data_IF_421329572307
#
_entry.id   IF_421329572307
#
_cell.length_a   1.000
_cell.length_b   1.000
_cell.length_c   1.000
_cell.angle_alpha   90.00
_cell.angle_beta   90.00
_cell.angle_gamma   90.00
#
_symmetry.space_group_name_H-M   'P 1'
#
loop_
_entity.id
_entity.type
_entity.pdbx_description
1 polymer ?
#
# COMPACT_ATOMS: atom_id res chain seq x y z
N UNK A 1 19.13 -11.67 14.35
CA UNK A 1 17.58 -11.00 14.11
C UNK A 1 17.34 -10.67 13.47
N UNK A 2 16.20 -11.38 13.26
CA UNK A 2 15.12 -10.49 11.53
C UNK A 2 15.10 -9.08 11.87
N UNK A 3 15.00 -8.41 11.05
CA UNK A 3 14.53 -6.85 10.68
C UNK A 3 13.34 -7.03 10.53
N UNK A 4 12.53 -6.74 11.49
CA UNK A 4 11.70 -6.21 11.51
C UNK A 4 10.98 -4.85 11.22
N UNK A 5 10.15 -4.00 11.03
CA UNK A 5 9.49 -2.62 10.31
C UNK A 5 8.27 -2.67 10.81
N UNK A 6 7.57 -1.40 11.12
CA UNK A 6 5.99 -1.49 11.69
C UNK A 6 5.47 -1.43 10.49
N UNK A 7 4.42 -1.21 10.59
CA UNK A 7 3.75 -1.17 9.51
C UNK A 7 2.12 -0.56 10.18
N UNK A 8 1.47 0.38 9.93
CA UNK A 8 0.29 1.53 10.22
C UNK A 8 -0.87 0.59 9.27
N UNK A 9 -1.45 -0.31 9.58
CA UNK A 9 -2.73 -0.59 8.46
C UNK A 9 -3.80 0.12 9.10
N UNK A 10 -5.07 0.25 7.87
CA UNK A 10 -5.82 1.26 8.22
C UNK A 10 -7.12 0.46 7.34
N UNK A 11 -8.35 0.16 7.81
CA UNK A 11 -9.71 -0.10 6.98
C UNK A 11 -9.27 0.40 5.44
N UNK A 12 -9.94 0.12 4.38
CA UNK A 12 -10.47 0.85 2.89
C UNK A 12 -11.83 1.06 3.33
N UNK A 13 -12.33 1.83 2.73
CA UNK A 13 -13.80 2.57 2.99
C UNK A 13 -15.08 1.39 2.18
N UNK A 14 -15.59 1.29 2.59
CA UNK A 14 -16.81 0.36 2.32
C UNK A 14 -16.43 -1.45 1.81
N UNK A 15 -15.23 -2.05 2.82
CA UNK A 15 -14.55 -3.34 3.03
C UNK A 15 -14.59 -3.81 4.21
N UNK A 16 -14.81 -5.24 3.92
CA UNK A 16 -14.79 -6.13 5.30
C UNK A 16 -12.93 -6.81 4.83
N UNK A 17 -12.46 -6.86 4.06
CA UNK A 17 -11.45 -7.77 3.26
C UNK A 17 -9.88 -7.17 3.05
N UNK A 18 -9.88 -6.09 2.70
CA UNK A 18 -9.17 -4.24 2.22
C UNK A 18 -8.61 -3.66 3.91
N UNK A 19 -7.10 -3.66 3.62
CA UNK A 19 -6.34 -2.70 4.43
C UNK A 19 -5.33 -2.04 3.24
N UNK A 20 -4.99 -0.87 3.95
CA UNK A 20 -4.12 -0.12 3.11
C UNK A 20 -3.12 0.41 4.15
N UNK A 21 -2.20 0.19 3.89
CA UNK A 21 -0.90 1.07 4.49
C UNK A 21 0.11 2.15 3.49
N UNK A 22 0.71 3.27 4.42
CA UNK A 22 1.62 3.77 3.52
C UNK A 22 3.32 3.43 3.75
N UNK A 23 4.10 4.22 2.73
CA UNK A 23 5.47 3.44 2.69
C UNK A 23 6.00 3.95 1.48
N UNK A 24 7.22 4.56 1.43
CA UNK A 24 7.78 5.38 0.72
C UNK A 24 6.75 6.10 -0.19
N UNK A 25 5.96 6.60 0.09
CA UNK A 25 5.49 7.97 -0.77
C UNK A 25 4.26 7.56 -1.57
N UNK A 26 3.82 5.55 -1.15
CA UNK A 26 2.58 5.25 -1.95
C UNK A 26 1.72 4.72 -0.89
N UNK A 27 0.34 4.55 -1.33
CA UNK A 27 -0.31 3.92 -0.82
C UNK A 27 -0.63 2.55 -1.15
N UNK A 28 -0.39 1.81 -0.56
CA UNK A 28 -0.64 0.02 -1.33
C UNK A 28 -2.17 -0.21 -0.17
N UNK A 29 -3.04 -0.99 -1.12
CA UNK A 29 -4.19 -2.15 -0.72
C UNK A 29 -3.66 -3.24 -0.52
N UNK A 30 -3.62 -4.13 0.32
CA UNK A 30 -3.56 -5.30 0.19
C UNK A 30 -4.54 -6.18 1.29
N UNK A 31 -4.91 -7.50 0.98
CA UNK A 31 -5.73 -8.14 1.67
C UNK A 31 -5.80 -8.35 2.57
N UNK A 32 -6.64 -8.48 3.75
CA UNK A 32 -6.47 -8.78 5.36
C UNK A 32 -5.75 -9.99 5.48
N UNK A 33 -6.12 -10.83 4.89
CA UNK A 33 -5.66 -12.33 5.25
C UNK A 33 -4.16 -12.71 4.61
N UNK A 34 -3.55 -11.80 3.34
CA UNK A 34 -2.33 -11.37 3.23
C UNK A 34 -1.49 -11.43 4.47
N UNK A 35 -2.09 -10.07 5.32
CA UNK A 35 -1.34 -9.67 6.34
C UNK A 35 -1.50 -10.50 7.57
N UNK A 36 -2.52 -11.32 7.95
CA UNK A 36 -2.86 -12.65 9.02
C UNK A 36 -1.80 -13.75 8.53
N UNK A 37 -0.91 -13.17 9.51
CA UNK A 37 0.19 -14.97 9.31
C UNK A 37 -0.28 -15.74 10.06
N UNK A 38 -0.15 -16.92 10.21
CA UNK A 38 -1.14 -18.07 10.78
C UNK A 38 -0.09 -18.07 12.81
N UNK A 39 0.68 -17.01 12.70
CA UNK A 39 1.33 -17.25 13.86
C UNK A 39 1.30 -15.81 14.53
N UNK A 40 0.98 -14.88 14.24
CA UNK A 40 1.04 -13.89 14.79
C UNK A 40 0.35 -12.96 14.38
N UNK A 41 -0.90 -11.95 15.29
CA UNK A 41 -1.51 -11.23 15.75
C UNK A 41 -3.18 -11.15 15.58
N UNK A 42 -3.30 -10.52 16.46
CA UNK A 42 -4.89 -10.58 16.89
C UNK A 42 -5.39 -9.35 16.32
N UNK A 43 -5.99 -9.14 14.72
CA UNK A 43 -6.21 -8.16 14.26
C UNK A 43 -7.47 -7.39 15.16
N UNK A 44 -7.74 -7.62 16.41
CA UNK A 44 -9.13 -7.22 17.29
C UNK A 44 -9.07 -5.56 17.17
N UNK A 45 -7.93 -5.02 17.47
CA UNK A 45 -7.98 -3.68 17.23
C UNK A 45 -7.79 -2.71 15.57
N UNK A 46 -8.19 -3.58 14.92
CA UNK A 46 -8.30 -3.25 13.57
C UNK A 46 -9.52 -2.97 13.17
N UNK A 47 -10.30 -4.02 13.73
CA UNK A 47 -11.75 -3.82 13.99
C UNK A 47 -12.66 -2.91 15.04
N UNK A 48 -11.73 -2.76 16.39
CA UNK A 48 -12.28 -1.85 16.96
C UNK A 48 -11.79 -0.62 16.69
N UNK A 49 -10.25 -0.44 16.31
CA UNK A 49 -10.00 1.60 16.15
C UNK A 49 -9.97 1.70 14.78
N UNK A 50 -10.42 0.93 13.81
CA UNK A 50 -10.27 1.31 12.27
C UNK A 50 -8.45 1.39 12.03
N UNK A 51 -7.91 1.33 12.37
CA UNK A 51 -5.97 1.40 12.71
C UNK A 51 -5.41 0.17 13.64
N UNK A 52 -4.27 -0.34 12.96
CA UNK A 52 -3.65 -0.94 13.55
C UNK A 52 -2.12 -1.03 13.26
N UNK A 53 -1.12 -1.16 14.17
CA UNK A 53 0.12 -1.06 13.99
C UNK A 53 0.93 -2.30 14.59
N UNK A 54 1.68 -3.15 13.55
CA UNK A 54 2.11 -4.16 13.70
C UNK A 54 3.51 -3.98 13.07
N UNK A 55 4.66 -4.86 13.89
CA UNK A 55 5.58 -5.90 13.40
C UNK A 55 5.48 -6.72 12.03
N UNK A 56 6.32 -6.53 10.88
CA UNK A 56 6.35 -7.06 10.10
C UNK A 56 7.95 -7.72 10.06
N UNK A 57 8.38 -9.06 9.13
CA UNK A 57 9.26 -9.44 8.46
C UNK A 57 9.65 -8.13 7.24
N UNK A 58 11.33 -7.82 6.91
CA UNK A 58 11.45 -7.30 5.74
C UNK A 58 10.86 -8.61 4.25
N UNK A 59 10.93 -9.48 4.55
CA UNK A 59 10.21 -10.27 3.10
C UNK A 59 8.88 -10.33 3.39
N UNK A 60 8.32 -10.84 4.48
CA UNK A 60 6.59 -10.26 4.04
C UNK A 60 6.52 -8.92 3.58
N UNK A 61 7.12 -7.61 4.18
CA UNK A 61 6.97 -6.24 3.53
C UNK A 61 7.13 -6.22 2.11
N UNK A 62 8.05 -6.45 1.45
CA UNK A 62 8.17 -6.83 0.30
C UNK A 62 7.41 -7.40 -0.69
N UNK A 63 6.66 -8.69 -0.16
CA UNK A 63 5.49 -9.17 -0.49
C UNK A 63 4.14 -8.63 -0.71
N UNK A 64 3.86 -7.98 0.81
CA UNK A 64 2.76 -7.02 0.53
C UNK A 64 3.12 -5.59 -0.38
N UNK A 65 4.47 -5.08 -0.66
CA UNK A 65 4.23 -4.09 -1.69
C UNK A 65 4.76 -4.61 -2.70
N UNK A 66 5.35 -5.69 -3.10
CA UNK A 66 4.88 -6.80 -4.69
C UNK A 66 3.90 -7.40 -4.46
N UNK A 67 3.99 -8.77 -5.00
CA UNK A 67 3.26 -9.22 -5.12
C UNK A 67 1.38 -9.49 -5.13
N UNK A 68 1.59 -9.18 -3.87
CA UNK A 68 0.54 -9.40 -2.60
C UNK A 68 -0.38 -7.81 -3.10
N UNK A 69 -0.01 -6.78 -3.53
CA UNK A 69 -0.81 -5.68 -4.06
C UNK A 69 -1.80 -5.52 -4.22
N UNK A 70 -2.74 -5.19 -4.31
CA UNK A 70 -4.41 -4.94 -5.32
C UNK A 70 -3.72 -3.85 -5.86
N UNK A 71 -3.87 -2.90 -5.24
CA UNK A 71 -3.59 -1.50 -5.61
C UNK A 71 -2.68 -0.68 -5.11
N UNK A 72 -1.88 0.16 -5.85
CA UNK A 72 -0.61 1.35 -5.10
C UNK A 72 -1.28 2.33 -5.66
N UNK A 73 -0.59 3.73 -5.01
CA UNK A 73 -1.31 5.03 -5.67
C UNK A 73 0.27 5.17 -6.76
N UNK A 74 0.17 6.23 -6.85
CA UNK A 74 1.24 7.13 -7.53
C UNK A 74 1.90 7.14 -6.69
N UNK A 75 3.21 7.52 -6.90
CA UNK A 75 4.58 7.87 -5.61
C UNK A 75 4.06 9.06 -5.33
N UNK A 76 4.14 9.61 -4.43
CA UNK A 76 4.05 11.42 -4.46
C UNK A 76 4.97 12.12 -4.21
N UNK A 77 4.32 13.50 -4.75
CA UNK A 77 5.73 14.19 -5.34
C UNK A 77 6.67 14.55 -4.15
N UNK A 78 8.41 14.59 -4.39
CA UNK A 78 9.44 14.92 -3.40
C UNK A 78 9.91 13.35 -2.72
N UNK A 79 8.91 12.61 -3.32
CA UNK A 79 9.49 11.35 -2.45
C UNK A 79 11.16 10.60 -3.05
N UNK A 80 12.35 10.52 -2.87
CA UNK A 80 13.24 10.14 -2.97
C UNK A 80 13.35 9.25 -4.10
N UNK A 81 14.00 9.02 -5.28
CA UNK A 81 14.51 7.78 -5.67
C UNK A 81 14.26 6.20 -5.79
N UNK A 82 15.36 6.33 -4.69
CA UNK A 82 15.60 5.24 -3.54
C UNK A 82 14.64 4.82 -2.55
N UNK A 83 13.32 5.62 -2.54
CA UNK A 83 12.64 5.21 -1.45
C UNK A 83 11.80 3.55 -1.05
N UNK A 84 11.95 3.70 -2.52
CA UNK A 84 11.08 2.28 -2.99
C UNK A 84 12.05 0.69 -2.16
N UNK A 85 13.27 0.94 -2.69
CA UNK A 85 13.72 -0.19 -2.18
C UNK A 85 14.82 0.15 -0.56
N UNK A 86 14.57 1.44 -0.30
CA UNK A 86 14.96 2.20 1.48
C UNK A 86 13.66 1.32 2.41
N UNK A 87 12.83 1.37 1.72
CA UNK A 87 11.13 1.07 2.83
C UNK A 87 11.04 -0.63 2.52
N UNK A 88 11.92 -1.19 1.80
CA UNK A 88 11.39 -2.61 1.92
C UNK A 88 11.03 -3.07 0.50
N UNK A 89 10.59 -2.18 -0.24
CA UNK A 89 10.02 -3.25 -1.75
C UNK A 89 11.33 -3.90 -2.40
N UNK A 90 10.92 -4.58 -3.27
CA UNK A 90 12.20 -5.38 -4.04
C UNK A 90 12.00 -4.34 -6.00
N UNK A 91 13.34 -4.23 -5.97
CA UNK A 91 13.35 -3.22 -6.80
C UNK A 91 12.87 -3.62 -8.37
N UNK A 92 12.62 -5.04 -8.51
CA UNK A 92 12.07 -6.03 -9.55
C UNK A 92 10.55 -5.42 -9.55
N UNK A 93 9.95 -5.14 -8.48
CA UNK A 93 8.21 -5.37 -8.19
C UNK A 93 7.79 -3.78 -8.39
N UNK A 94 9.04 -2.74 -8.48
CA UNK A 94 8.94 -1.39 -8.15
C UNK A 94 7.74 -0.72 -9.47
N UNK A 95 6.42 -0.46 -9.00
CA UNK A 95 5.56 -0.16 -9.59
C UNK A 95 5.89 1.06 -10.86
N UNK A 96 5.61 1.05 -12.19
CA UNK A 96 6.05 2.30 -12.62
C UNK A 96 5.01 3.13 -12.60
N UNK A 97 5.09 4.84 -12.27
CA UNK A 97 3.91 5.50 -12.05
C UNK A 97 3.87 5.73 -13.41
N UNK A 98 2.76 5.00 -13.51
CA UNK A 98 1.65 5.01 -14.96
C UNK A 98 1.25 6.17 -14.72
N UNK A 99 1.47 7.42 -15.53
CA UNK A 99 0.85 9.06 -15.30
C UNK A 99 -0.53 8.39 -15.86
N UNK A 100 -1.13 9.10 -14.49
CA UNK A 100 -2.97 8.66 -14.36
C UNK A 100 -3.22 9.49 -15.84
N UNK A 101 -2.90 9.31 -16.65
CA UNK A 101 -3.60 9.98 -18.37
C UNK A 101 -5.01 10.72 -17.65
N UNK A 102 -5.07 11.81 -17.83
CA UNK A 102 -6.30 12.72 -17.59
C UNK A 102 -7.37 12.61 -18.28
N UNK A 103 -8.32 11.77 -17.07
CA UNK A 103 -9.81 12.06 -17.39
C UNK A 103 -10.31 13.59 -17.85
N UNK A 104 -9.00 14.56 -18.52
CA UNK A 104 -9.92 15.87 -19.16
C UNK A 104 -10.74 15.38 -19.99
N UNK A 105 -12.00 15.30 -19.36
CA UNK A 105 -13.25 15.42 -20.18
C UNK A 105 -13.42 17.26 -20.68
N UNK A 106 -12.77 17.12 -22.16
CA UNK A 106 -12.99 17.80 -23.15
C UNK A 106 -14.26 18.33 -23.07
N UNK A 107 -14.70 19.00 -22.83
CA UNK A 107 -16.06 19.69 -23.04
C UNK A 107 -16.17 20.14 -24.03
N UNK A 108 -16.79 19.81 -25.82
CA UNK A 108 -17.18 20.06 -26.54
C UNK A 108 -17.53 21.66 -26.82
N UNK A 109 -17.25 22.44 -27.01
CA UNK A 109 -17.33 23.89 -27.21
C UNK A 109 -18.66 23.54 -28.24
N UNK A 110 -19.60 24.11 -28.15
CA UNK A 110 -20.64 23.76 -29.15
C UNK A 110 -20.79 25.32 -29.65
N UNK A 111 -20.78 25.23 -31.17
CA UNK A 111 -20.64 26.70 -31.81
C UNK A 111 -22.56 26.79 -32.30
N UNK A 112 -23.17 27.67 -31.70
CA UNK A 112 -24.16 28.56 -32.74
C UNK A 112 -25.38 28.06 -31.97
#
# INVERSE_FOLDING_TARGET
MPTSRTLTLRWMPGTTDRVRFERGGRTFTVLLKDVQRVDAHSFNSLYLKGVVTLPVSLSHLAHLMGTLRQHVTPKAEGTPQDAWVREGGCAADEPLDEESADLTGAAPTRPS
#
